data_IF_273332884573
#
_entry.id   IF_273332884573
#
_cell.length_a   1.000
_cell.length_b   1.000
_cell.length_c   1.000
_cell.angle_alpha   90.00
_cell.angle_beta   90.00
_cell.angle_gamma   90.00
#
_symmetry.space_group_name_H-M   'P 1'
#
loop_
_entity.id
_entity.type
_entity.pdbx_description
1 polymer ?
#
# COMPACT_ATOMS: atom_id res chain seq x y z
N UNK A 1 -10.91 15.27 -5.07
CA UNK A 1 -10.62 13.81 -6.19
C UNK A 1 -9.25 13.66 -5.41
N UNK A 2 -7.62 14.10 -5.55
CA UNK A 2 -6.32 13.21 -4.88
C UNK A 2 -6.61 12.83 -3.52
N UNK A 3 -7.24 13.81 -2.55
CA UNK A 3 -7.22 13.25 -1.38
C UNK A 3 -7.91 12.30 -0.84
N UNK A 4 -8.98 12.03 -1.24
CA UNK A 4 -9.69 10.74 -1.20
C UNK A 4 -9.01 9.39 -1.98
N UNK A 5 -8.08 9.17 -2.82
CA UNK A 5 -7.28 8.22 -3.86
C UNK A 5 -6.51 8.12 -2.97
N UNK A 6 -5.39 9.32 -2.77
CA UNK A 6 -4.17 9.26 -1.54
C UNK A 6 -5.02 9.00 -0.03
N UNK A 7 -5.66 9.16 0.47
CA UNK A 7 -6.56 8.30 1.61
C UNK A 7 -6.41 6.90 1.88
N UNK A 8 -7.39 6.67 0.88
CA UNK A 8 -7.84 5.32 0.53
C UNK A 8 -6.51 4.25 0.60
N UNK A 9 -5.55 4.82 -0.93
CA UNK A 9 -4.38 4.13 -0.66
C UNK A 9 -3.53 3.96 0.37
N UNK A 10 -3.58 5.25 1.26
CA UNK A 10 -2.76 4.54 2.24
C UNK A 10 -3.77 3.83 3.42
N UNK A 11 -4.83 3.69 3.46
CA UNK A 11 -5.10 2.65 4.13
C UNK A 11 -5.09 1.35 3.84
N UNK A 12 -5.30 1.29 2.71
CA UNK A 12 -5.28 -0.16 1.87
C UNK A 12 -3.85 -0.43 1.86
N UNK A 13 -2.65 0.15 2.10
CA UNK A 13 -1.37 -0.09 1.92
C UNK A 13 -1.10 -0.86 3.59
N UNK A 14 -1.93 0.03 4.87
CA UNK A 14 -1.25 -0.10 6.19
C UNK A 14 -2.48 -1.90 6.23
N UNK A 15 -3.44 -2.11 6.04
CA UNK A 15 -4.61 -3.50 5.75
C UNK A 15 -3.62 -4.02 4.59
N UNK A 16 -2.92 -3.97 3.85
CA UNK A 16 -2.10 -5.20 3.60
C UNK A 16 -0.58 -5.32 4.18
N UNK A 17 -0.14 -4.44 4.50
CA UNK A 17 0.80 -5.07 6.07
C UNK A 17 0.56 -5.74 7.03
N UNK A 18 -0.47 -4.93 7.32
CA UNK A 18 -1.32 -5.76 8.74
C UNK A 18 -1.19 -7.65 8.45
N UNK A 19 -2.22 -7.51 7.02
CA UNK A 19 -2.61 -8.72 7.05
C UNK A 19 -1.32 -9.28 6.77
N UNK A 20 -0.35 -9.20 5.37
CA UNK A 20 0.82 -9.70 5.90
C UNK A 20 1.25 -9.84 6.60
N UNK A 21 1.53 -9.37 7.75
CA UNK A 21 2.47 -9.77 8.91
C UNK A 21 1.35 -10.69 9.72
N UNK A 22 0.48 -10.88 9.36
CA UNK A 22 -0.82 -12.10 10.32
C UNK A 22 -0.68 -13.09 10.03
N UNK A 23 -0.38 -13.05 8.32
CA UNK A 23 -0.06 -14.30 7.01
C UNK A 23 1.32 -15.02 7.83
N UNK A 24 2.38 -13.97 8.02
CA UNK A 24 3.61 -14.40 8.16
C UNK A 24 3.67 -14.95 9.49
N UNK A 25 2.87 -14.92 10.55
CA UNK A 25 3.17 -15.27 11.94
C UNK A 25 2.37 -16.37 11.97
N UNK A 26 1.35 -16.27 11.04
CA UNK A 26 0.63 -17.88 10.92
C UNK A 26 1.46 -18.92 10.24
N UNK A 27 2.38 -18.69 9.83
CA UNK A 27 3.76 -19.42 9.08
C UNK A 27 2.93 -19.50 7.25
N UNK A 28 2.80 -18.56 6.68
CA UNK A 28 1.97 -18.78 5.19
C UNK A 28 2.36 -17.78 4.86
N UNK A 29 3.96 -18.07 4.31
CA UNK A 29 4.94 -17.32 3.90
C UNK A 29 4.31 -17.07 2.52
N UNK A 30 4.40 -17.29 1.43
CA UNK A 30 3.61 -17.61 0.50
C UNK A 30 2.17 -16.88 0.55
N UNK A 31 1.74 -16.64 1.10
CA UNK A 31 0.40 -15.50 1.16
C UNK A 31 1.15 -14.51 1.41
N UNK A 32 1.82 -14.83 2.25
CA UNK A 32 2.59 -13.13 2.86
C UNK A 32 3.15 -12.47 2.02
N UNK A 33 4.25 -13.08 1.44
CA UNK A 33 4.39 -12.31 -0.14
C UNK A 33 3.55 -11.43 -0.98
N UNK A 34 2.66 -12.42 -1.12
CA UNK A 34 1.31 -11.54 -2.02
C UNK A 34 0.85 -10.51 -1.73
N UNK A 35 0.99 -10.84 -0.05
CA UNK A 35 0.14 -9.29 0.35
C UNK A 35 0.77 -8.20 0.71
N UNK A 36 2.31 -8.47 0.46
CA UNK A 36 3.40 -7.77 0.71
C UNK A 36 4.16 -6.95 -0.14
N UNK A 37 4.00 -7.82 -2.06
CA UNK A 37 3.76 -7.03 -3.43
C UNK A 37 2.80 -6.11 -3.44
N UNK A 38 1.39 -6.32 -2.96
CA UNK A 38 0.23 -5.42 -3.08
C UNK A 38 0.09 -4.20 -2.22
N UNK A 39 1.00 -4.52 -1.22
CA UNK A 39 0.82 -3.45 -0.43
C UNK A 39 1.99 -2.34 -0.99
N UNK A 40 2.78 -2.74 -1.78
CA UNK A 40 4.18 -2.07 -2.55
C UNK A 40 3.71 -1.57 -3.67
N UNK A 41 2.53 -2.13 -4.19
CA UNK A 41 1.34 -1.55 -5.40
C UNK A 41 0.89 -0.43 -5.22
N UNK A 42 0.40 -0.71 -3.78
CA UNK A 42 -0.34 0.18 -3.55
C UNK A 42 0.32 1.72 -2.95
N UNK A 43 1.79 1.57 -2.69
CA UNK A 43 2.69 2.27 -1.99
C UNK A 43 3.01 3.27 -3.12
N UNK A 44 3.32 2.36 -4.59
CA UNK A 44 3.60 3.53 -5.63
C UNK A 44 2.72 4.15 -6.21
N UNK A 45 1.40 3.51 -6.01
CA UNK A 45 0.11 4.56 -6.71
C UNK A 45 0.03 5.70 -5.44
N UNK A 46 0.12 5.44 -4.20
CA UNK A 46 0.41 6.59 -3.05
C UNK A 46 2.01 7.79 -3.15
N UNK A 47 2.40 7.34 -3.82
CA UNK A 47 3.90 7.86 -3.98
C UNK A 47 3.59 8.63 -5.61
N UNK A 48 2.41 8.10 -6.58
CA UNK A 48 2.39 8.70 -7.82
C UNK A 48 1.05 10.27 -7.50
N UNK A 49 0.51 9.55 -6.53
CA UNK A 49 -0.56 11.06 -6.41
C UNK A 49 0.24 12.09 -5.48
N UNK A 50 1.09 11.68 -4.81
CA UNK A 50 1.84 12.80 -3.97
C UNK A 50 2.64 13.41 -4.97
N UNK A 51 3.30 12.87 -5.81
CA UNK A 51 4.18 13.73 -6.93
C UNK A 51 3.28 14.27 -7.25
N UNK A 52 1.93 14.09 -7.90
CA UNK A 52 1.27 14.67 -8.74
C UNK A 52 0.61 15.83 -8.00
N UNK A 53 0.66 15.75 -7.11
CA UNK A 53 0.20 17.36 -6.05
C UNK A 53 1.72 18.28 -5.74
N UNK A 54 2.65 17.81 -6.02
CA UNK A 54 3.76 18.96 -6.18
C UNK A 54 3.95 19.12 -7.76
N UNK A 55 3.19 19.95 -8.09
CA UNK A 55 3.40 21.16 -9.45
C UNK A 55 4.87 21.56 -9.52
N UNK A 56 5.71 20.17 -10.82
CA UNK A 56 6.89 20.96 -10.77
C UNK A 56 7.04 22.15 -11.17
N UNK A 57 8.09 23.12 -10.15
CA UNK A 57 8.70 24.50 -10.42
C UNK A 57 9.46 24.51 -10.73
#
# INVERSE_FOLDING_TARGET
MNKIIRLGSLLFTFMLLGFSALKYSAGSNRSAIYFLTAAAGFLLVYISYRKKDRPEK
#
